data_IF_657068210206
#
_entry.id   IF_657068210206
#
_cell.length_a   1.000
_cell.length_b   1.000
_cell.length_c   1.000
_cell.angle_alpha   90.00
_cell.angle_beta   90.00
_cell.angle_gamma   90.00
#
_symmetry.space_group_name_H-M   'P 1'
#
loop_
_entity.id
_entity.type
_entity.pdbx_description
1 polymer ?
#
# COMPACT_ATOMS: atom_id res chain seq x y z
N UNK A 1 -24.45 -19.55 5.39
CA UNK A 1 -24.01 -18.75 4.15
C UNK A 1 -22.45 -18.71 4.12
N UNK A 2 -22.25 -19.80 2.66
CA UNK A 2 -20.62 -19.75 2.30
C UNK A 2 -20.66 -18.04 2.33
N UNK A 3 -18.82 -18.38 3.09
CA UNK A 3 -18.18 -17.08 2.99
C UNK A 3 -17.53 -17.45 1.27
N UNK A 4 -17.64 -16.04 0.49
CA UNK A 4 -17.54 -16.13 -0.76
C UNK A 4 -15.77 -16.07 -0.50
N UNK A 5 -14.93 -17.26 -0.63
CA UNK A 5 -13.85 -17.28 -1.00
C UNK A 5 -13.10 -16.12 -2.38
N UNK A 6 -12.81 -15.03 -2.25
CA UNK A 6 -12.54 -13.95 -3.18
C UNK A 6 -11.34 -14.25 -3.63
N UNK A 7 -10.53 -15.19 -3.55
CA UNK A 7 -9.13 -14.94 -3.59
C UNK A 7 -8.76 -16.41 -3.83
N UNK A 8 -8.25 -16.82 -5.04
CA UNK A 8 -7.65 -18.27 -5.17
C UNK A 8 -6.06 -18.23 -5.37
N UNK A 9 -5.64 -19.56 -5.82
CA UNK A 9 -4.09 -20.05 -5.23
C UNK A 9 -3.40 -19.25 -7.08
N UNK A 10 -4.51 -19.00 -7.87
CA UNK A 10 -3.28 -18.41 -9.01
C UNK A 10 -3.51 -17.07 -8.89
N UNK A 11 -4.51 -16.52 -7.85
CA UNK A 11 -4.28 -14.98 -7.66
C UNK A 11 -2.93 -15.01 -6.74
N UNK A 12 -3.08 -15.39 -5.99
CA UNK A 12 -1.49 -15.20 -5.10
C UNK A 12 -0.60 -15.52 -5.73
N UNK A 13 -0.35 -16.75 -7.02
CA UNK A 13 0.86 -16.89 -7.61
C UNK A 13 1.05 -15.92 -8.51
N UNK A 14 0.12 -15.24 -9.12
CA UNK A 14 0.51 -14.12 -9.96
C UNK A 14 0.55 -13.20 -9.61
N UNK A 15 -0.15 -12.33 -8.28
CA UNK A 15 0.53 -11.66 -7.90
C UNK A 15 1.91 -11.60 -7.02
N UNK A 16 2.40 -12.83 -6.86
CA UNK A 16 3.66 -12.68 -5.61
C UNK A 16 4.96 -12.30 -6.45
N UNK A 17 5.07 -12.98 -7.73
CA UNK A 17 6.36 -12.43 -8.68
C UNK A 17 6.40 -10.87 -9.06
N UNK A 18 5.18 -10.30 -9.27
CA UNK A 18 5.19 -8.70 -9.50
C UNK A 18 5.34 -8.23 -8.07
N UNK A 19 4.92 -8.42 -7.19
CA UNK A 19 4.75 -7.56 -5.91
C UNK A 19 6.11 -8.36 -5.04
N UNK A 20 6.87 -9.19 -5.43
CA UNK A 20 7.65 -8.97 -4.97
C UNK A 20 9.06 -8.49 -5.29
N UNK A 21 9.41 -8.37 -6.84
CA UNK A 21 9.89 -7.84 -7.65
C UNK A 21 10.02 -6.32 -7.27
N UNK A 22 8.97 -5.97 -7.44
CA UNK A 22 8.44 -4.51 -6.82
C UNK A 22 8.93 -4.53 -5.63
N UNK A 23 8.82 -5.28 -4.61
CA UNK A 23 9.34 -4.65 -3.23
C UNK A 23 10.71 -4.39 -3.03
N UNK A 24 11.44 -5.50 -3.48
CA UNK A 24 13.06 -5.39 -4.04
C UNK A 24 13.96 -4.02 -4.26
N UNK A 25 12.77 -3.73 -5.17
CA UNK A 25 13.40 -1.99 -6.13
C UNK A 25 12.84 -1.31 -5.41
N UNK A 26 11.99 -1.39 -4.58
CA UNK A 26 10.99 0.06 -3.97
C UNK A 26 12.05 -0.29 -2.50
N UNK A 27 11.92 -1.17 -1.97
CA UNK A 27 12.60 -1.38 -0.15
C UNK A 27 14.00 -1.30 -0.45
N UNK A 28 14.78 -1.01 -1.52
CA UNK A 28 16.34 -0.69 -1.74
C UNK A 28 16.39 0.69 -1.95
N UNK A 29 15.55 1.59 -2.12
CA UNK A 29 15.37 2.76 -2.55
C UNK A 29 15.20 3.92 -1.08
N UNK A 30 13.96 2.70 -0.05
CA UNK A 30 13.77 3.02 1.10
C UNK A 30 14.54 2.99 2.00
N UNK A 31 15.50 2.16 1.93
CA UNK A 31 16.79 1.87 2.85
C UNK A 31 18.30 2.89 2.75
N UNK A 32 18.02 3.35 1.21
CA UNK A 32 18.94 4.47 0.83
C UNK A 32 18.56 5.58 2.01
N UNK A 33 17.22 6.48 2.16
CA UNK A 33 16.33 6.92 3.19
C UNK A 33 16.73 6.42 4.75
N UNK A 34 16.76 5.18 4.69
CA UNK A 34 16.25 4.99 6.18
C UNK A 34 17.20 3.71 5.99
N UNK A 35 18.57 3.81 6.90
CA UNK A 35 19.39 2.45 6.75
C UNK A 35 19.26 1.95 8.31
N UNK A 36 18.85 2.95 8.77
CA UNK A 36 18.56 2.17 10.78
C UNK A 36 17.08 1.50 10.56
N UNK A 37 16.37 1.48 9.88
CA UNK A 37 14.98 0.64 9.70
C UNK A 37 14.93 -1.14 10.56
N UNK A 38 14.94 -1.39 11.77
CA UNK A 38 15.06 -2.93 12.21
C UNK A 38 13.98 -3.40 12.55
N UNK A 39 12.36 -2.95 12.73
CA UNK A 39 11.21 -3.72 12.99
C UNK A 39 10.19 -2.72 12.01
N UNK A 40 9.69 -3.76 11.17
CA UNK A 40 8.31 -2.85 10.46
C UNK A 40 7.13 -4.16 10.42
N UNK A 41 6.19 -3.40 10.82
CA UNK A 41 4.70 -3.44 10.88
C UNK A 41 4.10 -3.74 9.47
N UNK A 42 3.27 -4.83 8.45
CA UNK A 42 2.77 -4.25 7.15
C UNK A 42 1.36 -5.17 7.41
N UNK A 43 0.18 -3.84 7.49
CA UNK A 43 -0.73 -3.43 7.55
C UNK A 43 -1.43 -4.04 6.36
N UNK A 44 -2.17 -5.12 5.98
CA UNK A 44 -2.57 -5.74 5.32
C UNK A 44 -1.93 -6.30 4.14
N UNK A 45 -0.87 -7.20 4.94
CA UNK A 45 0.43 -7.78 4.36
C UNK A 45 -0.01 -8.94 3.24
N UNK A 46 -1.50 -9.74 3.38
CA UNK A 46 -1.54 -10.80 2.48
C UNK A 46 -0.75 -11.65 2.75
N UNK A 47 0.23 -12.40 1.93
CA UNK A 47 0.80 -13.60 2.20
C UNK A 47 2.62 -13.24 2.71
N UNK A 48 2.31 -11.69 3.05
CA UNK A 48 3.47 -11.63 3.76
C UNK A 48 5.18 -11.00 2.89
N UNK A 49 4.27 -11.21 1.15
CA UNK A 49 5.67 -11.05 0.01
C UNK A 49 6.34 -9.62 0.30
N UNK A 50 5.91 -8.66 0.97
CA UNK A 50 6.43 -7.25 1.37
C UNK A 50 8.55 -7.85 2.93
N UNK A 51 7.66 -8.26 3.19
CA UNK A 51 8.20 -8.65 4.45
C UNK A 51 8.89 -9.43 4.18
N UNK A 52 8.86 -10.51 3.56
CA UNK A 52 9.81 -12.06 2.75
C UNK A 52 10.65 -10.72 2.35
N UNK A 53 10.48 -9.59 1.24
CA UNK A 53 11.41 -8.54 0.74
C UNK A 53 12.57 -8.22 1.63
N UNK A 54 11.82 -7.27 2.91
CA UNK A 54 12.47 -6.76 4.00
C UNK A 54 13.94 -8.14 4.48
N UNK A 55 13.57 -9.35 5.09
CA UNK A 55 14.23 -10.27 5.34
C UNK A 55 14.83 -10.42 4.57
N UNK A 56 15.20 -10.32 3.27
CA UNK A 56 16.12 -10.29 2.19
C UNK A 56 17.17 -9.55 2.16
N UNK A 57 16.99 -8.39 2.20
CA UNK A 57 17.74 -7.57 2.38
C UNK A 57 18.53 -7.55 3.78
N UNK A 58 17.96 -7.65 4.97
CA UNK A 58 18.45 -7.96 6.26
C UNK A 58 17.53 -9.44 7.19
N UNK A 59 18.48 -10.83 7.26
CA UNK A 59 17.71 -11.64 7.48
C UNK A 59 17.09 -11.75 9.39
N UNK A 60 17.97 -10.24 10.31
CA UNK A 60 17.60 -10.33 11.51
C UNK A 60 16.23 -9.07 11.70
N UNK A 61 15.96 -8.38 10.94
CA UNK A 61 14.82 -7.51 10.59
C UNK A 61 13.80 -8.28 11.26
N UNK A 62 12.77 -7.49 12.59
CA UNK A 62 12.18 -7.79 13.23
C UNK A 62 10.93 -7.40 11.80
N UNK A 63 9.73 -8.49 11.59
CA UNK A 63 8.50 -8.06 10.84
C UNK A 63 7.49 -8.73 11.66
N UNK A 64 6.16 -8.15 11.48
CA UNK A 64 5.28 -8.48 11.21
C UNK A 64 3.94 -7.85 10.65
N UNK A 65 3.19 -8.93 9.87
CA UNK A 65 2.00 -8.82 9.19
C UNK A 65 0.88 -8.74 9.67
N UNK A 66 -0.13 -7.84 9.37
CA UNK A 66 -1.51 -7.83 10.18
C UNK A 66 -2.55 -8.02 8.57
N UNK A 67 -3.28 -8.72 8.42
CA UNK A 67 -4.26 -9.02 7.19
C UNK A 67 -5.34 -9.84 7.85
N UNK A 68 -6.90 -9.66 6.98
CA UNK A 68 -7.92 -10.20 7.30
C UNK A 68 -7.99 -11.63 7.16
N UNK A 69 -7.27 -12.08 5.95
CA UNK A 69 -7.70 -13.16 5.48
C UNK A 69 -6.67 -14.12 6.22
N UNK A 70 -7.66 -15.70 6.34
CA UNK A 70 -7.20 -16.89 6.96
C UNK A 70 -6.00 -17.35 5.66
N UNK A 71 -4.97 -16.61 5.97
CA UNK A 71 -3.74 -17.17 4.83
C UNK A 71 -3.49 -18.40 5.60
N UNK A 72 -3.68 -19.93 4.63
CA UNK A 72 -3.25 -21.22 4.83
C UNK A 72 -1.16 -20.77 5.06
N UNK A 73 -1.09 -21.80 6.38
CA UNK A 73 0.32 -21.71 6.45
C UNK A 73 1.50 -22.13 5.69
N UNK A 74 0.71 -22.98 4.45
CA UNK A 74 1.37 -23.18 3.28
C UNK A 74 1.70 -22.49 2.41
N UNK A 75 1.28 -21.31 2.01
CA UNK A 75 1.24 -19.85 1.14
C UNK A 75 1.65 -18.83 2.08
N UNK A 76 2.19 -18.44 3.24
CA UNK A 76 2.61 -17.86 3.65
C UNK A 76 4.32 -17.44 4.18
N UNK A 77 4.86 -16.15 3.64
CA UNK A 77 6.20 -15.96 3.87
C UNK A 77 6.42 -15.73 5.45
N UNK A 78 5.68 -15.65 6.00
CA UNK A 78 5.98 -15.17 7.57
C UNK A 78 5.54 -16.67 8.37
N UNK A 79 6.32 -17.08 9.60
CA UNK A 79 6.60 -17.85 10.43
C UNK A 79 5.09 -17.63 11.21
N UNK A 80 4.31 -18.26 11.96
CA UNK A 80 3.24 -18.32 12.42
C UNK A 80 3.38 -17.30 13.81
N UNK A 81 4.44 -16.84 14.56
CA UNK A 81 4.67 -15.48 15.52
C UNK A 81 4.58 -13.70 14.48
N UNK A 82 4.90 -14.31 13.16
CA UNK A 82 5.07 -12.95 12.57
C UNK A 82 3.95 -12.61 11.74
N UNK A 83 2.78 -13.43 11.92
CA UNK A 83 1.14 -12.75 11.70
C UNK A 83 0.13 -12.42 12.21
N UNK A 84 -0.10 -11.67 12.52
CA UNK A 84 -1.36 -11.71 13.08
C UNK A 84 -2.93 -11.52 12.40
N UNK A 85 -3.97 -12.09 12.33
CA UNK A 85 -5.07 -12.05 12.02
C UNK A 85 -6.05 -10.34 12.55
N UNK A 86 -6.83 -9.47 11.67
CA UNK A 86 -7.62 -8.90 12.07
C UNK A 86 -8.08 -8.30 11.37
N UNK A 87 -9.55 -8.14 11.29
CA UNK A 87 -10.37 -7.27 10.37
C UNK A 87 -9.95 -5.56 10.28
N UNK A 88 -9.25 -5.11 9.31
CA UNK A 88 -8.76 -3.99 9.43
C UNK A 88 -10.00 -2.55 9.47
N UNK A 89 -11.60 -3.12 9.65
CA UNK A 89 -12.50 -2.32 9.98
C UNK A 89 -13.21 -2.34 11.38
N UNK A 90 -12.20 -3.08 12.19
CA UNK A 90 -12.20 -2.70 13.27
C UNK A 90 -11.82 -1.19 13.94
N UNK A 91 -12.22 -0.88 15.23
CA UNK A 91 -11.34 0.33 15.81
C UNK A 91 -9.92 0.27 15.29
N UNK A 92 -8.89 0.96 15.27
CA UNK A 92 -7.69 1.09 15.90
C UNK A 92 -7.25 0.65 16.75
N UNK A 93 -7.57 1.43 18.37
CA UNK A 93 -7.36 1.13 19.19
C UNK A 93 -7.51 -0.54 19.74
N UNK A 94 -8.68 -1.01 19.03
CA UNK A 94 -9.05 -2.43 19.05
C UNK A 94 -8.18 -3.36 18.83
N UNK A 95 -7.86 -2.88 17.29
CA UNK A 95 -6.63 -3.90 16.84
C UNK A 95 -5.47 -4.03 17.69
N UNK A 96 -4.61 -2.71 18.45
CA UNK A 96 -3.88 -2.21 18.42
C UNK A 96 -3.78 -3.27 20.07
N UNK A 97 -4.82 -3.00 20.60
CA UNK A 97 -5.37 -4.04 22.18
C UNK A 97 -5.16 -5.25 22.01
N UNK A 98 -5.74 -5.86 20.72
CA UNK A 98 -6.14 -7.21 21.08
C UNK A 98 -4.87 -8.10 20.32
N UNK A 99 -4.18 -7.46 19.56
CA UNK A 99 -2.70 -8.02 18.49
C UNK A 99 -2.05 -7.62 19.49
N UNK A 100 -1.99 -7.19 20.71
CA UNK A 100 -0.84 -6.21 21.56
C UNK A 100 0.76 -5.83 20.79
N UNK A 101 0.12 -4.50 19.80
CA UNK A 101 0.87 -4.26 19.10
C UNK A 101 1.89 -3.53 19.46
N UNK A 102 1.59 -2.98 21.06
CA UNK A 102 2.44 -1.72 21.56
C UNK A 102 2.73 -0.88 21.42
N UNK A 103 1.90 -0.06 21.09
CA UNK A 103 1.44 1.50 19.72
C UNK A 103 3.17 2.29 19.83
N UNK A 104 3.35 2.75 18.86
CA UNK A 104 4.75 3.54 18.34
C UNK A 104 6.01 2.67 18.25
N UNK A 105 5.86 1.47 18.59
CA UNK A 105 6.89 0.18 18.69
C UNK A 105 7.96 -0.03 17.51
N UNK A 106 7.47 0.30 16.09
CA UNK A 106 8.14 -0.32 15.07
C UNK A 106 8.76 1.40 14.22
N UNK A 107 10.28 0.67 13.34
CA UNK A 107 10.68 2.07 12.61
C UNK A 107 10.09 2.25 11.51
N UNK A 108 9.43 1.55 10.87
CA UNK A 108 8.35 1.76 10.11
C UNK A 108 7.37 0.80 9.93
N UNK A 109 5.75 1.71 9.74
CA UNK A 109 4.73 0.59 9.25
C UNK A 109 4.68 0.83 7.79
N UNK A 110 3.99 -0.01 7.09
CA UNK A 110 4.06 -0.27 5.19
C UNK A 110 2.02 -0.40 5.70
N UNK A 111 1.85 -0.25 4.35
CA UNK A 111 0.69 -0.43 3.85
C UNK A 111 0.60 -0.36 2.28
N UNK A 112 0.10 -1.22 1.39
CA UNK A 112 0.25 -0.85 -0.30
C UNK A 112 -0.93 -1.86 -0.93
N UNK A 113 -1.46 -1.13 -0.95
CA UNK A 113 -3.04 -1.01 -2.37
C UNK A 113 -3.85 -2.10 -1.43
N UNK A 114 -3.39 -0.98 0.13
CA UNK A 114 -5.19 -2.08 1.21
C UNK A 114 -6.12 -1.41 1.28
N UNK A 115 -6.34 0.32 0.71
CA UNK A 115 -7.38 1.30 1.67
C UNK A 115 -8.63 1.35 0.80
N UNK A 116 -8.09 1.20 -0.31
CA UNK A 116 -9.27 1.17 -1.36
C UNK A 116 -10.06 -0.19 -1.66
N UNK A 117 -9.72 -1.24 -0.74
CA UNK A 117 -10.73 -2.22 -0.51
C UNK A 117 -11.52 -1.94 1.11
N UNK A 118 -11.20 -1.27 1.57
CA UNK A 118 -12.36 -1.08 2.59
C UNK A 118 -13.15 0.51 2.58
N UNK A 119 -14.81 0.18 2.73
CA UNK A 119 -15.45 1.76 2.46
C UNK A 119 -14.87 2.49 2.93
N UNK A 120 -15.13 3.73 2.45
CA UNK A 120 -14.97 5.06 3.14
C UNK A 120 -14.81 5.64 4.01
N UNK A 121 -15.86 5.51 4.72
CA UNK A 121 -16.18 5.99 6.32
C UNK A 121 -14.93 4.62 7.03
N UNK A 122 -14.21 3.92 6.63
CA UNK A 122 -13.09 3.35 7.92
C UNK A 122 -11.55 3.99 7.80
N UNK A 123 -11.72 5.22 6.20
CA UNK A 123 -10.30 5.33 5.99
C UNK A 123 -9.69 6.10 7.05
N UNK A 124 -10.58 7.02 8.09
CA UNK A 124 -9.70 7.62 8.94
C UNK A 124 -9.22 7.10 10.36
N UNK A 125 -10.35 5.76 10.39
CA UNK A 125 -9.41 4.83 11.29
C UNK A 125 -8.48 3.99 10.97
N UNK A 126 -8.23 3.64 9.70
CA UNK A 126 -7.06 3.27 8.91
C UNK A 126 -5.93 4.00 9.38
N UNK A 127 -6.31 5.09 8.91
CA UNK A 127 -4.68 6.19 9.09
C UNK A 127 -4.58 6.49 10.30
N UNK A 128 -5.73 6.19 11.36
CA UNK A 128 -5.47 5.80 12.98
C UNK A 128 -4.49 4.79 13.52
N UNK A 129 -4.82 3.67 13.05
CA UNK A 129 -4.26 1.87 12.43
C UNK A 129 -2.76 2.90 12.72
N UNK A 130 -2.82 3.04 11.19
CA UNK A 130 -1.12 3.18 10.72
C UNK A 130 -0.18 4.01 11.77
N UNK A 131 -0.81 4.85 11.72
CA UNK A 131 -0.25 6.48 12.53
C UNK A 131 0.30 5.95 13.92
N UNK A 132 -1.00 5.59 14.49
CA UNK A 132 -0.15 4.83 15.93
C UNK A 132 1.06 3.63 16.10
N UNK A 133 1.41 3.32 15.00
CA UNK A 133 2.28 2.15 14.43
C UNK A 133 3.97 2.54 14.56
N UNK A 134 3.77 3.71 13.55
CA UNK A 134 5.31 4.28 13.70
C UNK A 134 5.31 5.62 13.07
N UNK A 135 6.48 6.45 13.36
CA UNK A 135 6.46 7.86 13.08
C UNK A 135 6.45 7.49 11.49
N UNK A 136 7.13 6.68 11.06
CA UNK A 136 7.29 6.85 9.19
C UNK A 136 5.98 5.87 8.81
N UNK A 137 5.16 6.18 7.72
CA UNK A 137 4.56 5.08 6.97
C UNK A 137 4.96 5.04 5.76
N UNK A 138 4.92 4.12 5.40
CA UNK A 138 5.12 3.53 3.64
C UNK A 138 3.87 3.21 2.95
N UNK A 139 3.31 3.78 2.00
CA UNK A 139 1.53 4.16 1.99
C UNK A 139 1.35 3.87 0.51
N UNK A 140 0.78 3.31 -0.11
CA UNK A 140 -0.24 3.39 -1.59
C UNK A 140 -1.47 2.75 -1.60
N UNK A 141 -2.19 3.60 -2.04
CA UNK A 141 -3.77 2.96 -2.39
C UNK A 141 -3.92 3.71 -4.10
N UNK A 142 -4.66 2.87 -4.69
CA UNK A 142 -5.40 3.04 -5.53
C UNK A 142 -6.04 4.55 -6.02
N UNK A 143 -5.69 5.41 -6.97
CA UNK A 143 -6.19 5.97 -7.84
C UNK A 143 -7.74 6.28 -8.16
N UNK A 144 -8.33 7.38 -8.17
CA UNK A 144 -9.92 6.80 -8.88
C UNK A 144 -9.58 6.57 -10.41
N UNK A 145 -10.51 5.32 -10.81
CA UNK A 145 -10.61 4.71 -12.15
C UNK A 145 -9.44 3.95 -12.42
N UNK A 146 -8.25 3.48 -11.71
CA UNK A 146 -7.87 2.93 -11.23
C UNK A 146 -7.95 1.28 -11.76
N UNK A 147 -9.20 0.86 -10.89
CA UNK A 147 -9.67 -0.20 -11.30
C UNK A 147 -9.05 -1.53 -9.98
N UNK A 148 -9.51 -2.45 -10.28
CA UNK A 148 -9.22 -3.40 -9.35
C UNK A 148 -10.13 -4.89 -9.14
N UNK A 149 -9.94 -5.78 -8.29
CA UNK A 149 -10.62 -6.71 -7.67
C UNK A 149 -11.17 -6.23 -6.26
N UNK A 150 -12.45 -5.79 -6.34
CA UNK A 150 -12.99 -5.05 -5.45
C UNK A 150 -12.64 -3.92 -4.66
N UNK A 151 -12.54 -2.91 -5.78
CA UNK A 151 -11.68 -1.53 -5.23
C UNK A 151 -13.18 -0.56 -4.62
N UNK A 152 -13.33 -1.01 -4.04
CA UNK A 152 -14.50 0.49 -3.48
C UNK A 152 -14.57 1.93 -2.70
N UNK A 153 -13.02 2.46 -2.70
CA UNK A 153 -13.01 3.83 -1.95
C UNK A 153 -11.22 4.13 -2.58
N UNK A 154 -11.29 3.86 -4.11
CA UNK A 154 -9.97 4.63 -5.00
C UNK A 154 -10.39 6.27 -4.47
N UNK A 155 -9.39 6.75 -4.35
CA UNK A 155 -9.36 8.35 -4.04
C UNK A 155 -8.21 9.24 -4.07
N UNK A 156 -8.47 10.48 -4.25
CA UNK A 156 -7.63 11.16 -4.83
C UNK A 156 -5.58 10.89 -3.98
N UNK A 157 -4.62 11.12 -4.19
CA UNK A 157 -3.47 11.04 -2.95
C UNK A 157 -3.73 12.24 -1.99
N UNK A 158 -4.33 13.64 -2.86
CA UNK A 158 -4.66 14.35 -1.84
C UNK A 158 -5.42 13.81 -0.75
N UNK A 159 -6.35 13.50 -0.34
CA UNK A 159 -7.77 12.30 -0.12
C UNK A 159 -6.73 12.12 1.76
N UNK A 160 -6.07 11.14 1.23
CA UNK A 160 -5.07 10.41 1.81
C UNK A 160 -3.73 11.16 2.74
N UNK A 161 -3.43 12.18 1.98
CA UNK A 161 -2.46 13.10 2.48
C UNK A 161 -2.88 14.01 3.67
N UNK A 162 -4.38 14.32 2.92
CA UNK A 162 -4.76 15.09 4.52
C UNK A 162 -5.30 14.11 5.54
N UNK A 163 -6.20 13.41 5.54
CA UNK A 163 -5.71 12.20 6.61
C UNK A 163 -4.43 12.21 7.27
N UNK A 164 -3.37 11.79 6.85
CA UNK A 164 -2.62 11.62 7.23
C UNK A 164 -1.71 13.20 7.83
N UNK A 165 -1.99 14.48 7.65
CA UNK A 165 -1.94 15.55 8.18
C UNK A 165 -3.05 15.82 9.31
N UNK A 166 -4.09 15.34 9.34
CA UNK A 166 -4.83 15.36 10.20
C UNK A 166 -3.75 14.86 12.08
N UNK A 167 -2.85 14.04 11.51
CA UNK A 167 -2.18 13.55 12.30
C UNK A 167 -0.81 13.74 12.87
N UNK A 168 -0.94 14.81 11.89
CA UNK A 168 0.98 15.46 11.99
C UNK A 168 2.23 14.81 11.23
N UNK A 169 1.39 13.85 10.26
CA UNK A 169 1.97 13.28 9.09
C UNK A 169 2.50 14.10 7.52
N UNK A 170 3.88 14.48 7.93
CA UNK A 170 3.84 15.49 6.52
C UNK A 170 3.89 14.26 5.11
N UNK A 171 3.69 14.04 3.57
CA UNK A 171 3.33 13.60 3.15
C UNK A 171 5.03 14.03 1.90
N UNK A 172 5.75 12.92 1.62
CA UNK A 172 6.60 12.94 0.61
C UNK A 172 6.96 12.42 -0.42
N UNK A 173 6.90 12.90 -1.67
CA UNK A 173 6.65 12.44 -2.88
C UNK A 173 8.04 11.92 -3.70
N UNK A 174 9.33 11.41 -2.76
CA UNK A 174 10.16 11.25 -2.82
C UNK A 174 10.79 9.75 -3.86
N UNK A 175 10.02 9.26 -4.26
CA UNK A 175 9.91 7.88 -4.55
C UNK A 175 9.48 7.60 -6.11
N UNK A 176 8.58 8.71 -6.18
CA UNK A 176 7.39 7.92 -7.81
C UNK A 176 8.35 8.65 -9.07
N UNK A 177 9.36 9.68 -8.63
CA UNK A 177 9.97 10.29 -9.98
C UNK A 177 10.92 9.57 -10.34
N UNK A 178 11.87 8.65 -9.36
CA UNK A 178 12.76 7.95 -9.45
C UNK A 178 12.05 6.69 -9.68
N UNK A 179 11.21 6.13 -9.55
CA UNK A 179 11.10 4.90 -10.07
C UNK A 179 10.15 4.77 -11.00
N UNK A 180 9.45 6.02 -11.58
CA UNK A 180 8.71 6.13 -12.66
C UNK A 180 9.00 5.06 -14.07
N UNK A 181 10.17 4.98 -14.53
CA UNK A 181 10.44 3.98 -15.86
C UNK A 181 11.26 2.72 -15.05
N UNK A 182 10.89 2.28 -13.82
CA UNK A 182 11.53 0.91 -13.28
C UNK A 182 10.70 -0.03 -13.78
N UNK A 183 10.79 -0.46 -14.56
CA UNK A 183 9.43 -1.50 -15.87
C UNK A 183 9.80 -3.09 -14.26
N UNK A 184 10.83 -3.09 -13.79
CA UNK A 184 10.44 -4.75 -12.63
C UNK A 184 9.84 -4.09 -11.49
N UNK A 185 9.01 -2.75 -11.29
CA UNK A 185 8.16 -2.40 -10.20
C UNK A 185 6.62 -2.39 -11.11
N UNK A 186 5.50 -2.75 -10.70
CA UNK A 186 4.19 -3.05 -11.26
C UNK A 186 3.75 -1.34 -10.84
N UNK A 187 2.81 -0.71 -11.96
CA UNK A 187 2.81 0.21 -12.52
C UNK A 187 2.11 1.04 -11.59
N UNK A 188 1.23 -0.21 -10.54
CA UNK A 188 -0.08 0.80 -9.33
C UNK A 188 1.20 1.48 -8.30
N UNK A 189 2.26 0.35 -8.09
CA UNK A 189 3.42 1.06 -6.88
C UNK A 189 3.94 2.19 -7.20
N UNK A 190 4.52 2.21 -8.71
CA UNK A 190 4.75 3.73 -9.41
C UNK A 190 4.54 5.10 -8.91
N UNK A 191 2.93 4.48 -9.60
CA UNK A 191 1.88 5.57 -9.55
C UNK A 191 1.72 5.93 -7.69
N UNK A 192 1.26 4.90 -6.55
CA UNK A 192 0.51 5.56 -5.83
C UNK A 192 1.31 5.68 -4.48
N UNK A 193 2.92 4.79 -4.60
CA UNK A 193 3.50 4.86 -3.98
C UNK A 193 4.24 6.31 -3.02
N UNK A 194 3.48 6.55 -1.69
CA UNK A 194 3.87 8.11 -1.22
C UNK A 194 5.05 7.61 0.49
N UNK A 195 5.56 8.29 0.43
CA UNK A 195 5.91 8.59 2.00
C UNK A 195 5.61 9.34 3.03
N UNK A 196 4.72 9.28 4.34
CA UNK A 196 4.39 9.93 5.02
C UNK A 196 5.10 9.91 6.44
N UNK A 197 5.73 10.54 7.03
CA UNK A 197 6.45 11.43 7.91
C UNK A 197 6.12 12.10 9.28
N UNK A 198 5.59 11.43 10.82
CA UNK A 198 5.52 12.60 12.08
C UNK A 198 6.41 13.70 11.62
N UNK A 199 5.54 14.54 12.11
CA UNK A 199 6.55 16.04 12.34
C UNK A 199 7.75 15.71 13.11
N UNK A 200 8.15 15.27 14.00
CA UNK A 200 9.04 14.86 15.17
C UNK A 200 10.60 14.48 13.85
N UNK A 201 10.17 13.97 12.68
CA UNK A 201 11.13 13.06 12.20
C UNK A 201 11.26 13.69 11.17
N UNK A 202 10.60 14.89 10.75
CA UNK A 202 10.88 15.70 8.97
C UNK A 202 11.58 16.14 9.23
N UNK A 203 12.53 16.60 10.03
CA UNK A 203 14.01 17.33 9.93
C UNK A 203 14.74 16.41 9.76
N UNK A 204 14.79 14.98 9.63
CA UNK A 204 15.37 13.68 9.12
C UNK A 204 15.56 13.97 7.97
N UNK A 205 14.64 14.46 6.96
CA UNK A 205 14.51 13.99 5.64
C UNK A 205 14.85 15.37 5.11
N UNK A 206 14.31 16.41 5.48
CA UNK A 206 14.55 18.04 5.30
C UNK A 206 17.03 17.73 5.41
N UNK A 207 17.58 17.07 5.96
CA UNK A 207 18.67 16.91 6.10
C UNK A 207 19.23 16.58 4.97
N UNK A 208 18.44 15.41 4.67
CA UNK A 208 18.52 14.51 3.19
C UNK A 208 18.15 15.45 2.01
N UNK A 209 17.97 16.90 2.19
CA UNK A 209 17.49 17.74 0.66
C UNK A 209 15.84 17.07 0.31
N UNK A 210 15.27 16.78 1.22
CA UNK A 210 13.81 16.43 0.54
C UNK A 210 13.03 17.13 1.39
N UNK A 211 11.59 18.11 0.75
CA UNK A 211 10.63 18.95 1.00
C UNK A 211 9.50 17.55 0.77
N UNK A 212 8.73 18.37 2.29
CA UNK A 212 7.34 17.62 2.27
C UNK A 212 6.36 18.16 0.98
N UNK A 213 5.67 17.99 0.72
CA UNK A 213 4.39 18.54 -0.50
C UNK A 213 3.09 18.30 0.15
N UNK A 214 2.80 19.57 -0.37
CA UNK A 214 1.06 19.98 0.11
C UNK A 214 0.09 19.37 -0.76
N UNK A 215 0.49 18.97 -1.92
CA UNK A 215 0.24 18.72 -3.44
C UNK A 215 0.29 17.51 -3.74
N UNK A 216 0.26 16.25 -3.26
CA UNK A 216 0.29 15.38 -4.47
C UNK A 216 -0.34 14.78 -5.32
N UNK A 217 0.56 14.77 -6.70
CA UNK A 217 0.27 14.73 -8.06
C UNK A 217 -0.88 13.61 -8.06
N UNK A 218 -1.72 13.56 -9.08
CA UNK A 218 -2.21 12.62 -9.70
C UNK A 218 -0.89 11.93 -10.34
N UNK A 219 -0.49 10.89 -10.32
CA UNK A 219 0.37 10.21 -11.69
C UNK A 219 -0.88 9.37 -12.24
N UNK A 220 -0.50 9.26 -13.76
CA UNK A 220 -1.34 8.54 -13.92
C UNK A 220 0.02 7.41 -15.00
N UNK A 221 0.08 6.28 -14.81
CA UNK A 221 0.77 5.15 -15.35
C UNK A 221 -0.01 4.91 -17.01
N UNK A 222 1.37 4.94 -17.75
CA UNK A 222 1.31 4.87 -19.24
C UNK A 222 0.05 4.13 -19.72
N UNK A 223 0.00 2.27 -18.78
CA UNK A 223 -0.14 1.56 -19.14
C UNK A 223 -1.37 1.36 -18.00
N UNK A 224 -1.66 2.63 -17.32
CA UNK A 224 -3.70 2.47 -16.68
C UNK A 224 -4.12 3.40 -17.91
N UNK A 225 -3.42 4.37 -18.53
CA UNK A 225 -4.15 5.25 -19.18
C UNK A 225 -4.28 4.29 -20.72
N UNK A 226 -3.44 3.92 -20.96
CA UNK A 226 -3.77 2.84 -22.32
C UNK A 226 -4.90 2.57 -22.43
N UNK A 227 -4.70 1.44 -21.00
CA UNK A 227 -6.09 0.01 -20.57
C UNK A 227 -7.54 1.38 -20.57
N UNK A 228 -7.40 2.00 -20.27
CA UNK A 228 -8.37 2.72 -20.36
C UNK A 228 -9.14 3.89 -21.22
N UNK A 229 -8.43 4.12 -21.84
CA UNK A 229 -8.67 4.56 -23.66
C UNK A 229 -8.82 3.33 -24.23
N UNK A 230 -8.10 2.25 -24.42
CA UNK A 230 -8.74 1.07 -24.92
C UNK A 230 -10.03 0.79 -24.73
N UNK A 231 -10.32 0.59 -23.17
CA UNK A 231 -11.91 0.71 -23.11
C UNK A 231 -12.82 1.22 -23.76
N UNK A 232 -12.48 2.58 -24.47
CA UNK A 232 -13.57 3.60 -24.16
C UNK A 232 -13.27 3.73 -25.85
N UNK A 233 -12.32 3.36 -26.27
CA UNK A 233 -12.56 3.05 -27.78
C UNK A 233 -13.60 2.08 -28.68
N UNK A 234 -13.49 1.13 -27.79
CA UNK A 234 -14.36 -0.42 -27.92
C UNK A 234 -15.66 -0.13 -27.71
N UNK A 235 -16.57 0.63 -26.55
CA UNK A 235 -17.33 1.05 -26.22
C UNK A 235 -17.85 1.64 -27.47
N UNK A 236 -16.80 2.96 -28.09
CA UNK A 236 -17.51 3.78 -29.41
C UNK A 236 -18.09 2.85 -30.20
N UNK A 237 -16.80 2.18 -30.85
CA UNK A 237 -17.29 1.40 -31.71
C UNK A 237 -18.62 0.84 -31.62
N UNK A 238 -18.74 0.21 -30.49
CA UNK A 238 -19.77 -0.45 -30.17
C UNK A 238 -21.34 0.25 -30.47
N UNK A 239 -21.61 1.04 -29.98
CA UNK A 239 -22.44 2.09 -29.71
C UNK A 239 -22.95 2.81 -31.18
N UNK A 240 -21.73 2.77 -32.07
CA UNK A 240 -21.57 3.15 -33.28
C UNK A 240 -21.91 2.33 -34.09
N UNK A 241 -22.23 1.13 -33.79
CA UNK A 241 -22.36 -0.29 -35.07
C UNK A 241 -24.06 -0.13 -34.29
N UNK A 242 -24.42 0.06 -33.02
CA UNK A 242 -25.95 -0.34 -32.75
C UNK A 242 -26.71 0.90 -33.50
N UNK A 243 -25.95 2.12 -33.65
CA UNK A 243 -26.64 3.08 -33.68
C UNK A 243 -26.95 3.27 -35.35
N UNK A 244 -26.04 2.63 -36.07
CA UNK A 244 -25.97 2.53 -37.31
C UNK A 244 -26.90 1.46 -38.05
N UNK A 245 -27.91 0.32 -36.84
CA UNK A 245 -29.17 -0.01 -36.75
C UNK A 245 -29.88 0.09 -36.59
N UNK A 246 -30.38 0.76 -35.83
CA UNK A 246 -31.14 1.66 -35.32
C UNK A 246 -31.94 2.78 -36.61
#
# INVERSE_FOLDING_TARGET
>A
MGKKIIYDENFYLQQYEGSLKSAREILHEIRKVFPQIQSIIDVGCGVGTWLKAWKEIDNNIRVLGIDGNEVTQSYSFLKSDEYRQANLTDSASSIIKNLDLGGGGYDLVQSLEVAEHLDQQYSKNFITLLTSLSKIVLFSAAIPFQGGVHHVNEQAPKYWADLFMERDFFCFDILRDRLWNNTNIDYWYRQNIMLFVHKDKVGELENLSFAPTNHPRYLIAPELWEFMAGKTQKKRKIFNFLSKKA
#
